data_IF_213362616138
#
_entry.id   IF_213362616138
#
_cell.length_a   1.000
_cell.length_b   1.000
_cell.length_c   1.000
_cell.angle_alpha   90.00
_cell.angle_beta   90.00
_cell.angle_gamma   90.00
#
_symmetry.space_group_name_H-M   'P 1'
#
loop_
_entity.id
_entity.type
_entity.pdbx_description
1 polymer ?
#
# COMPACT_ATOMS: atom_id res chain seq x y z
N UNK A 1 -15.86 -34.45 39.59
CA UNK A 1 -16.49 -32.78 39.04
C UNK A 1 -16.04 -32.23 38.85
N UNK A 2 -15.30 -32.43 37.47
CA UNK A 2 -14.15 -31.58 36.45
C UNK A 2 -14.61 -30.69 35.56
N UNK A 3 -14.37 -29.58 35.86
CA UNK A 3 -15.07 -28.49 34.61
C UNK A 3 -13.66 -28.67 33.46
N UNK A 4 -14.63 -28.68 32.35
CA UNK A 4 -13.99 -28.32 31.06
C UNK A 4 -14.08 -27.15 30.74
N UNK A 5 -12.65 -26.72 30.69
CA UNK A 5 -12.26 -25.07 30.39
C UNK A 5 -12.64 -25.47 28.97
N UNK A 6 -13.62 -24.67 28.63
CA UNK A 6 -13.94 -24.04 27.23
C UNK A 6 -12.99 -22.91 26.71
N UNK A 7 -12.17 -23.46 25.83
CA UNK A 7 -10.75 -22.19 24.80
C UNK A 7 -11.35 -21.74 23.79
N UNK A 8 -12.29 -20.72 24.23
CA UNK A 8 -12.92 -19.69 22.90
C UNK A 8 -11.60 -19.14 22.06
N UNK A 9 -11.54 -19.62 20.65
CA UNK A 9 -10.79 -18.65 19.65
C UNK A 9 -11.25 -17.40 19.53
N UNK A 10 -11.57 -16.60 20.32
CA UNK A 10 -11.85 -14.92 19.65
C UNK A 10 -11.13 -14.13 18.83
N UNK A 11 -11.80 -14.51 17.50
CA UNK A 11 -11.52 -13.80 16.45
C UNK A 11 -11.76 -12.13 16.64
N UNK A 12 -10.15 -11.31 17.14
CA UNK A 12 -10.05 -10.16 16.92
C UNK A 12 -10.76 -9.60 15.69
N UNK A 13 -11.97 -8.76 15.29
CA UNK A 13 -11.59 -8.12 13.71
C UNK A 13 -11.27 -6.74 14.49
N UNK A 14 -10.44 -6.54 14.31
CA UNK A 14 -9.89 -4.95 14.51
C UNK A 14 -10.50 -3.78 13.52
N UNK A 15 -11.79 -3.20 14.57
CA UNK A 15 -12.00 -1.87 13.97
C UNK A 15 -11.22 -0.99 13.75
N UNK A 16 -11.02 -0.89 12.52
CA UNK A 16 -9.73 0.49 12.05
C UNK A 16 -10.20 1.53 12.34
N UNK A 17 -10.41 2.37 13.30
CA UNK A 17 -10.68 3.62 12.87
C UNK A 17 -10.62 4.60 11.88
N UNK A 18 -12.29 5.35 11.46
CA UNK A 18 -11.67 6.18 10.61
C UNK A 18 -10.51 7.27 10.22
N UNK A 19 -9.85 7.28 9.35
CA UNK A 19 -8.52 7.92 9.45
C UNK A 19 -8.79 9.52 9.18
N UNK A 20 -8.16 10.63 9.68
CA UNK A 20 -8.55 11.51 9.58
C UNK A 20 -8.48 12.36 8.12
N UNK A 21 -9.56 13.24 7.67
CA UNK A 21 -9.81 12.92 5.98
C UNK A 21 -8.15 13.73 5.36
N UNK A 22 -8.05 12.66 4.36
CA UNK A 22 -6.81 13.16 3.65
C UNK A 22 -5.37 12.86 4.38
N UNK A 23 -5.39 11.80 5.34
CA UNK A 23 -3.97 11.20 6.15
C UNK A 23 -3.74 10.32 5.05
N UNK A 24 -2.79 9.26 4.70
CA UNK A 24 -1.86 8.85 3.87
C UNK A 24 -0.73 8.53 4.30
N UNK A 25 -0.34 7.29 4.04
CA UNK A 25 1.25 6.94 4.34
C UNK A 25 1.96 6.92 2.98
N UNK A 26 3.33 6.42 3.46
CA UNK A 26 4.17 7.24 2.11
C UNK A 26 4.58 5.64 1.14
N UNK A 27 3.98 4.60 1.59
CA UNK A 27 3.50 3.36 0.49
C UNK A 27 2.81 3.92 -0.05
N UNK A 28 1.24 4.18 0.27
CA UNK A 28 0.49 4.98 -0.52
C UNK A 28 0.54 5.96 -1.76
N UNK A 29 1.83 6.45 -1.11
CA UNK A 29 1.78 7.88 -1.79
C UNK A 29 2.65 7.52 -3.14
N UNK A 30 3.65 6.74 -2.90
CA UNK A 30 4.50 6.09 -3.73
C UNK A 30 3.69 5.05 -4.85
N UNK A 31 3.02 4.44 -4.43
CA UNK A 31 1.53 3.50 -4.94
C UNK A 31 1.46 4.29 -5.98
N UNK A 32 0.13 5.54 -5.85
CA UNK A 32 -0.26 6.36 -6.45
C UNK A 32 0.89 7.12 -7.64
N UNK A 33 1.67 7.62 -7.20
CA UNK A 33 2.89 8.07 -7.97
C UNK A 33 3.22 7.28 -9.00
N UNK A 34 3.09 5.78 -8.29
CA UNK A 34 3.88 4.73 -9.68
C UNK A 34 2.51 4.20 -10.89
N UNK A 35 1.17 4.19 -9.76
CA UNK A 35 0.19 3.92 -10.95
C UNK A 35 -0.15 5.02 -12.06
N UNK A 36 0.04 6.19 -11.80
CA UNK A 36 -0.15 7.33 -12.45
C UNK A 36 0.75 7.53 -13.83
N UNK A 37 2.47 7.32 -13.43
CA UNK A 37 3.58 7.29 -14.23
C UNK A 37 3.23 5.53 -15.15
N UNK A 38 2.83 4.82 -14.78
CA UNK A 38 3.17 3.30 -15.29
C UNK A 38 1.07 3.65 -16.27
N UNK A 39 0.42 4.43 -16.03
CA UNK A 39 -0.80 4.61 -16.85
C UNK A 39 -0.12 5.50 -17.86
N UNK A 40 0.36 6.44 -17.95
CA UNK A 40 1.34 7.41 -19.26
C UNK A 40 0.56 8.45 -18.96
N UNK A 41 0.37 9.08 -18.22
CA UNK A 41 -0.94 10.08 -18.11
C UNK A 41 -0.20 11.64 -19.35
N UNK A 42 -0.74 11.93 -19.90
CA UNK A 42 -0.01 12.79 -20.75
C UNK A 42 0.17 13.99 -20.42
N UNK A 43 1.40 15.04 -19.90
CA UNK A 43 1.18 16.54 -19.45
C UNK A 43 0.11 17.27 -20.12
N UNK A 44 -0.71 18.22 -19.45
CA UNK A 44 -1.44 18.90 -19.58
C UNK A 44 -1.90 20.20 -18.46
N UNK A 45 -1.67 21.39 -18.95
CA UNK A 45 -1.99 22.21 -17.68
C UNK A 45 -3.65 22.90 -17.47
N UNK A 46 -4.29 22.37 -18.79
CA UNK A 46 -5.57 22.81 -18.93
C UNK A 46 -6.65 21.37 -18.52
N UNK A 47 -6.14 20.04 -18.36
CA UNK A 47 -7.13 19.08 -18.52
C UNK A 47 -6.46 18.54 -17.53
N UNK A 48 -7.38 17.61 -16.49
CA UNK A 48 -7.85 16.45 -15.35
C UNK A 48 -7.66 15.24 -15.52
N UNK A 49 -7.41 14.63 -14.57
CA UNK A 49 -7.23 13.08 -14.66
C UNK A 49 -7.65 12.76 -13.29
N UNK A 50 -8.98 12.01 -12.57
CA UNK A 50 -9.51 12.06 -11.60
C UNK A 50 -9.53 13.04 -10.64
N UNK A 51 -9.69 14.45 -11.47
CA UNK A 51 -9.72 15.67 -10.44
C UNK A 51 -8.73 16.09 -10.45
N UNK A 52 -7.54 15.68 -10.73
CA UNK A 52 -6.23 16.24 -10.65
C UNK A 52 -5.83 16.63 -11.97
N UNK A 53 -5.42 18.20 -12.06
CA UNK A 53 -4.09 18.54 -13.47
C UNK A 53 -3.31 17.47 -13.41
N UNK A 54 -3.21 17.82 -14.59
CA UNK A 54 -1.80 16.56 -15.76
C UNK A 54 -0.90 17.58 -16.25
N UNK A 55 -0.59 17.90 -14.44
CA UNK A 55 1.02 18.66 -14.39
C UNK A 55 1.94 18.32 -13.38
N UNK A 56 2.93 18.88 -13.12
CA UNK A 56 3.88 18.59 -12.33
C UNK A 56 3.36 18.75 -10.64
N UNK A 57 2.51 19.87 -10.48
CA UNK A 57 1.84 20.04 -9.06
C UNK A 57 0.32 19.09 -9.48
N UNK A 58 -0.21 18.98 -10.40
CA UNK A 58 -1.32 18.34 -10.08
C UNK A 58 -0.83 16.92 -9.78
N UNK A 59 0.33 16.29 -10.39
CA UNK A 59 0.79 14.85 -10.19
C UNK A 59 0.92 14.82 -8.58
N UNK A 60 2.11 15.52 -8.45
CA UNK A 60 2.31 15.90 -6.52
C UNK A 60 1.02 15.53 -5.56
N UNK A 61 -0.20 16.95 -6.08
CA UNK A 61 -1.46 17.06 -5.59
C UNK A 61 -1.96 15.72 -5.37
N UNK A 62 -1.75 14.90 -6.46
CA UNK A 62 -2.88 13.11 -6.57
C UNK A 62 -2.39 12.47 -5.93
N UNK A 63 -0.46 12.27 -5.70
CA UNK A 63 -0.06 11.64 -4.46
C UNK A 63 -0.12 11.73 -3.47
N UNK A 64 -0.62 12.84 -2.93
CA UNK A 64 -0.81 12.87 -1.18
C UNK A 64 -2.18 13.46 -1.01
N UNK A 65 -2.92 12.97 -2.15
CA UNK A 65 -4.63 12.13 -1.76
C UNK A 65 -4.88 13.66 -1.70
N UNK A 66 -4.63 14.68 -2.19
CA UNK A 66 -5.20 16.45 -1.59
C UNK A 66 -6.70 16.20 -2.22
N UNK A 67 -7.60 17.02 -1.75
CA UNK A 67 -8.74 17.07 -2.38
C UNK A 67 -9.22 17.81 -3.88
N UNK A 68 -7.82 18.28 -4.34
CA UNK A 68 -7.64 19.58 -5.64
C UNK A 68 -6.31 19.86 -5.82
N UNK A 69 -6.29 20.05 -7.40
CA UNK A 69 -4.66 20.25 -7.89
C UNK A 69 -4.01 21.67 -7.23
N UNK A 70 -3.23 21.77 -6.31
CA UNK A 70 -2.43 22.76 -5.99
C UNK A 70 -1.64 23.49 -7.15
N UNK A 71 -1.28 24.73 -7.40
CA UNK A 71 0.14 24.91 -8.21
C UNK A 71 1.10 24.60 -7.70
N UNK A 72 2.55 24.72 -8.25
CA UNK A 72 4.00 24.93 -7.70
C UNK A 72 4.35 26.19 -6.56
N UNK A 73 3.25 27.06 -6.73
CA UNK A 73 3.08 28.48 -5.87
C UNK A 73 2.42 28.33 -4.38
N UNK A 74 1.42 27.40 -4.53
CA UNK A 74 0.42 26.89 -3.28
C UNK A 74 0.69 25.60 -2.81
N UNK A 75 1.73 24.76 -3.68
CA UNK A 75 1.41 23.10 -2.42
C UNK A 75 2.12 23.38 -1.36
N UNK A 76 3.29 23.93 -0.90
CA UNK A 76 3.87 24.43 -0.16
C UNK A 76 2.85 24.65 1.09
N UNK A 77 1.17 25.38 0.89
CA UNK A 77 0.69 24.98 2.11
C UNK A 77 0.05 24.04 3.09
N UNK A 78 0.39 22.74 1.92
CA UNK A 78 -0.06 22.05 2.53
C UNK A 78 1.53 20.60 2.76
N UNK A 79 2.36 21.14 3.03
CA UNK A 79 3.76 20.61 3.43
C UNK A 79 4.28 21.46 4.73
N UNK A 80 4.86 20.48 4.86
CA UNK A 80 6.35 20.94 6.02
C UNK A 80 7.26 21.57 5.21
N UNK A 81 7.98 22.17 5.50
CA UNK A 81 9.41 22.31 4.87
C UNK A 81 10.67 21.11 5.63
N UNK A 82 11.70 20.43 5.68
CA UNK A 82 12.24 19.84 5.69
C UNK A 82 13.85 19.74 5.22
N UNK A 83 14.95 19.56 5.77
CA UNK A 83 16.14 19.13 5.59
C UNK A 83 16.29 18.14 4.17
N UNK A 84 16.72 18.74 3.05
CA UNK A 84 17.40 17.98 1.97
C UNK A 84 17.59 16.35 2.22
N UNK A 85 18.61 16.49 3.66
CA UNK A 85 19.19 15.28 3.71
C UNK A 85 17.80 14.33 4.78
N UNK A 86 16.96 15.01 4.98
CA UNK A 86 15.85 14.17 5.65
C UNK A 86 14.90 13.31 4.60
N UNK A 87 14.84 13.48 2.99
CA UNK A 87 14.02 13.17 2.22
C UNK A 87 13.99 11.50 2.51
N UNK A 88 12.71 11.57 2.90
CA UNK A 88 12.11 10.04 2.40
C UNK A 88 11.02 9.67 1.03
N UNK A 89 11.01 8.67 1.00
CA UNK A 89 10.11 8.18 -0.26
C UNK A 89 8.25 9.17 0.57
N UNK A 90 7.84 9.57 -0.75
CA UNK A 90 6.62 9.81 -1.13
C UNK A 90 6.62 11.74 -0.49
N UNK A 91 7.94 12.20 0.03
CA UNK A 91 8.02 13.49 0.14
C UNK A 91 8.31 14.42 -1.30
N UNK A 92 8.23 15.70 -1.37
CA UNK A 92 8.33 16.51 -2.59
C UNK A 92 9.47 17.17 -2.46
N UNK A 93 10.45 17.65 -4.10
CA UNK A 93 11.43 18.54 -4.14
C UNK A 93 10.95 19.35 -4.94
N UNK A 94 10.51 21.11 -4.17
CA UNK A 94 10.06 22.06 -5.32
C UNK A 94 11.18 22.64 -5.65
N UNK A 95 11.18 23.11 -7.05
CA UNK A 95 12.00 24.31 -7.19
C UNK A 95 10.97 25.65 -8.27
N UNK A 96 11.82 26.36 -8.33
CA UNK A 96 11.16 27.54 -9.30
C UNK A 96 10.52 27.05 -10.22
N UNK A 97 9.54 26.88 -10.64
CA UNK A 97 8.99 26.29 -11.93
C UNK A 97 8.32 24.85 -11.95
N UNK A 98 8.90 24.05 -10.67
CA UNK A 98 8.37 22.75 -11.19
C UNK A 98 8.48 21.84 -9.78
N UNK A 99 7.94 20.95 -9.34
CA UNK A 99 7.94 19.89 -8.32
C UNK A 99 7.91 18.57 -8.57
N UNK A 100 8.35 17.65 -7.70
CA UNK A 100 8.50 16.59 -8.51
C UNK A 100 8.31 15.39 -6.91
N UNK A 101 7.69 14.01 -7.17
CA UNK A 101 8.01 13.74 -5.94
C UNK A 101 9.25 12.54 -5.96
N UNK A 102 9.35 12.51 -4.34
CA UNK A 102 10.85 11.93 -4.11
C UNK A 102 10.47 10.32 -3.97
N UNK A 103 11.56 9.61 -5.05
CA UNK A 103 10.81 8.37 -4.98
C UNK A 103 11.93 7.14 -4.16
N UNK A 104 12.90 8.17 -3.77
CA UNK A 104 14.30 7.36 -3.09
C UNK A 104 15.50 8.14 -3.44
N UNK A 105 16.50 8.28 -2.63
CA UNK A 105 17.82 8.35 -2.65
C UNK A 105 18.65 7.52 -3.97
N UNK A 106 19.26 7.96 -5.29
CA UNK A 106 20.16 7.20 -6.32
C UNK A 106 21.63 7.26 -5.51
N UNK A 107 21.80 8.44 -5.07
CA UNK A 107 23.63 8.70 -4.22
C UNK A 107 23.15 10.26 -3.46
N UNK A 108 23.11 10.32 -2.37
CA UNK A 108 22.87 10.91 -1.31
C UNK A 108 23.83 11.85 -1.24
N UNK A 109 25.23 11.47 -1.22
CA UNK A 109 26.30 12.58 -1.63
C UNK A 109 26.51 13.19 -2.81
N UNK A 110 26.00 12.28 -3.59
CA UNK A 110 25.58 13.61 -4.62
C UNK A 110 24.78 14.46 -5.14
N UNK A 111 23.45 14.54 -4.31
CA UNK A 111 22.43 14.59 -4.30
C UNK A 111 21.58 15.07 -5.26
N UNK A 112 21.81 13.05 -5.77
CA UNK A 112 20.59 12.57 -6.78
C UNK A 112 19.41 11.58 -6.86
N UNK A 113 18.71 11.59 -6.75
CA UNK A 113 16.95 10.92 -6.43
C UNK A 113 16.51 10.39 -7.64
N UNK A 114 15.80 9.41 -7.18
CA UNK A 114 14.52 8.66 -8.42
C UNK A 114 13.44 9.82 -8.33
N UNK A 115 13.32 10.59 -9.31
CA UNK A 115 12.48 11.26 -9.32
C UNK A 115 11.31 11.25 -10.07
N UNK A 116 9.27 10.73 -9.27
CA UNK A 116 8.79 10.69 -10.41
C UNK A 116 7.68 11.64 -10.32
N UNK A 117 7.78 12.51 -11.86
CA UNK A 117 7.33 13.24 -12.07
C UNK A 117 6.29 13.68 -13.70
N UNK A 118 5.95 14.73 -14.15
CA UNK A 118 5.43 15.47 -15.32
C UNK A 118 6.18 16.48 -15.49
N UNK A 119 6.89 16.40 -16.44
CA UNK A 119 7.41 17.89 -16.47
C UNK A 119 7.80 18.67 -17.58
N UNK A 120 6.81 18.16 -18.73
CA UNK A 120 7.34 19.07 -20.15
C UNK A 120 5.75 18.45 -21.31
N UNK A 121 5.54 19.34 -21.82
CA UNK A 121 4.09 19.60 -22.16
C UNK A 121 4.00 18.23 -23.55
N UNK A 122 3.09 17.43 -23.41
CA UNK A 122 2.81 16.53 -24.50
C UNK A 122 3.64 15.21 -23.84
N UNK A 123 4.49 15.21 -22.88
CA UNK A 123 5.09 14.12 -22.12
C UNK A 123 4.58 13.20 -21.09
N UNK A 124 4.81 12.19 -21.35
CA UNK A 124 4.02 11.57 -20.34
C UNK A 124 4.54 11.74 -18.51
N UNK A 125 4.24 11.32 -17.80
CA UNK A 125 4.34 11.05 -16.60
C UNK A 125 5.73 9.92 -16.51
N UNK A 126 6.60 10.06 -15.61
CA UNK A 126 7.64 8.65 -15.78
C UNK A 126 8.38 8.83 -14.62
N UNK A 127 9.50 7.72 -14.62
CA UNK A 127 10.81 7.84 -13.56
C UNK A 127 11.71 8.17 -13.95
N UNK A 128 12.93 9.02 -13.40
CA UNK A 128 14.19 9.35 -14.03
C UNK A 128 14.99 9.66 -12.44
N UNK A 129 16.32 9.71 -12.80
CA UNK A 129 17.40 9.65 -12.05
C UNK A 129 17.13 11.41 -11.73
N UNK A 130 17.42 12.99 -11.15
CA UNK A 130 17.44 14.38 -10.66
C UNK A 130 18.80 14.18 -9.89
N UNK A 131 19.12 15.76 -10.17
CA UNK A 131 19.88 16.13 -8.83
C UNK A 131 19.36 17.43 -8.28
N UNK A 132 19.31 17.29 -7.34
CA UNK A 132 18.34 18.16 -6.39
C UNK A 132 19.41 19.70 -6.44
N UNK A 133 19.08 20.56 -6.80
CA UNK A 133 19.79 21.88 -6.97
C UNK A 133 19.86 22.67 -5.61
N UNK A 134 20.80 23.68 -5.28
CA UNK A 134 20.96 23.89 -4.53
C UNK A 134 19.79 24.95 -3.90
N UNK A 135 18.87 25.46 -4.84
CA UNK A 135 17.84 26.01 -4.06
C UNK A 135 16.55 25.47 -4.17
N UNK A 136 16.34 23.95 -3.92
CA UNK A 136 15.40 23.09 -3.87
C UNK A 136 14.73 23.39 -2.75
N UNK A 137 13.44 23.07 -2.43
CA UNK A 137 12.92 22.72 -1.31
C UNK A 137 12.12 21.66 -0.68
N UNK A 138 12.53 21.06 0.31
CA UNK A 138 11.98 19.55 0.70
C UNK A 138 10.61 19.72 1.29
N UNK A 139 9.82 19.16 0.50
CA UNK A 139 8.93 19.11 1.32
C UNK A 139 7.91 18.30 2.50
N UNK A 140 7.55 17.65 3.24
CA UNK A 140 6.82 16.73 3.59
C UNK A 140 5.17 16.90 3.45
N UNK A 141 4.39 16.27 3.37
CA UNK A 141 2.90 16.19 3.47
C UNK A 141 2.45 16.04 4.87
N UNK A 142 1.67 17.45 5.25
CA UNK A 142 1.33 17.46 6.79
C UNK A 142 0.46 16.25 7.52
N UNK A 143 -0.34 15.72 6.63
CA UNK A 143 -1.30 15.26 7.42
C UNK A 143 -0.95 13.13 7.15
N UNK A 144 0.81 13.08 6.88
CA UNK A 144 1.50 11.88 6.66
C UNK A 144 1.28 11.00 7.69
N UNK A 145 0.74 9.61 7.64
CA UNK A 145 0.45 8.79 8.79
C UNK A 145 1.35 8.08 8.98
N UNK A 146 1.51 7.26 10.18
CA UNK A 146 2.42 5.93 10.25
C UNK A 146 1.75 4.59 9.28
N UNK A 147 2.41 4.08 8.89
CA UNK A 147 1.99 2.89 8.63
C UNK A 147 1.54 2.26 9.56
N UNK A 148 0.05 1.58 9.31
CA UNK A 148 -0.32 0.61 10.30
C UNK A 148 0.34 -0.46 10.66
N UNK A 149 1.29 -0.40 11.64
CA UNK A 149 1.92 -1.74 12.00
C UNK A 149 0.78 -2.89 12.30
N UNK A 150 0.68 -3.89 11.26
CA UNK A 150 0.05 -4.91 11.37
C UNK A 150 0.85 -5.59 12.52
N UNK A 151 0.30 -5.83 13.69
CA UNK A 151 0.42 -6.59 14.76
C UNK A 151 1.08 -7.56 14.38
N UNK A 152 2.13 -8.00 14.82
CA UNK A 152 3.21 -8.90 14.44
C UNK A 152 2.72 -10.14 15.13
N UNK A 153 1.61 -11.25 14.23
CA UNK A 153 1.91 -12.30 14.54
C UNK A 153 2.96 -12.79 14.83
N UNK A 154 2.97 -13.57 16.34
CA UNK A 154 4.08 -14.51 16.26
C UNK A 154 4.29 -15.47 15.18
N UNK A 155 5.75 -15.86 15.33
CA UNK A 155 5.89 -16.26 14.29
C UNK A 155 5.09 -17.95 13.94
N UNK A 156 4.88 -18.12 13.12
CA UNK A 156 4.40 -19.20 12.58
C UNK A 156 5.43 -20.13 12.73
N UNK A 157 5.43 -21.69 13.29
CA UNK A 157 6.78 -22.41 13.38
C UNK A 157 7.29 -23.11 12.03
N UNK A 158 8.47 -22.99 11.89
CA UNK A 158 8.74 -23.06 10.30
C UNK A 158 8.25 -24.18 10.04
N UNK A 159 8.70 -24.59 8.50
CA UNK A 159 8.26 -26.08 7.52
C UNK A 159 9.42 -27.03 7.71
N UNK A 160 9.26 -27.68 8.85
CA UNK A 160 9.77 -29.10 9.33
C UNK A 160 9.64 -29.90 10.35
N UNK A 161 8.21 -30.17 9.97
CA UNK A 161 7.66 -31.73 10.75
C UNK A 161 6.48 -31.83 10.05
N UNK A 162 6.29 -32.24 8.67
CA UNK A 162 5.03 -33.01 8.11
C UNK A 162 3.92 -33.97 9.01
N UNK A 163 5.02 -34.69 9.73
CA UNK A 163 3.74 -35.36 10.68
C UNK A 163 2.62 -34.66 11.16
N UNK A 164 2.76 -33.70 11.87
CA UNK A 164 1.85 -32.56 12.62
C UNK A 164 0.67 -32.39 11.98
N UNK A 165 0.53 -32.03 10.36
CA UNK A 165 -0.19 -31.72 9.36
C UNK A 165 -1.25 -32.89 9.45
N UNK A 166 -1.02 -33.95 9.17
CA UNK A 166 -1.66 -35.27 9.13
C UNK A 166 -2.85 -35.29 10.59
N UNK A 167 -2.21 -35.17 11.72
CA UNK A 167 -2.51 -35.71 12.73
C UNK A 167 -4.01 -34.41 12.86
N UNK A 168 -3.72 -32.91 12.63
CA UNK A 168 -4.83 -32.05 13.25
C UNK A 168 -5.62 -32.16 11.67
N UNK A 169 -5.46 -32.49 10.83
CA UNK A 169 -6.60 -33.15 9.86
C UNK A 169 -7.22 -33.90 10.08
N UNK A 170 -6.79 -35.17 9.98
CA UNK A 170 -7.71 -36.36 10.62
C UNK A 170 -8.48 -36.14 12.05
N UNK A 171 -8.02 -35.44 12.91
CA UNK A 171 -8.27 -34.32 14.48
C UNK A 171 -9.44 -33.74 13.87
N UNK A 172 -9.47 -33.03 13.10
CA UNK A 172 -10.76 -32.03 12.54
C UNK A 172 -11.89 -32.66 11.72
N UNK A 173 -11.08 -33.42 10.88
CA UNK A 173 -12.25 -34.28 10.23
C UNK A 173 -13.24 -35.36 11.07
N UNK A 174 -12.69 -35.86 12.00
CA UNK A 174 -13.54 -37.14 13.41
C UNK A 174 -14.31 -36.13 13.40
N UNK A 175 -13.97 -34.81 14.08
CA UNK A 175 -14.77 -33.68 15.26
C UNK A 175 -15.92 -33.31 14.68
N UNK A 176 -15.97 -33.20 12.92
CA UNK A 176 -16.88 -32.68 12.16
C UNK A 176 -18.23 -33.66 11.74
N UNK A 177 -17.71 -35.21 11.92
CA UNK A 177 -18.70 -36.07 11.49
C UNK A 177 -19.27 -36.50 12.67
N UNK A 178 -18.76 -36.74 13.83
CA UNK A 178 -19.49 -36.52 15.01
C UNK A 178 -20.56 -35.90 15.39
N UNK A 179 -20.47 -34.67 14.88
CA UNK A 179 -21.21 -33.11 15.35
C UNK A 179 -22.19 -33.36 14.30
N UNK A 180 -22.71 -33.76 13.23
CA UNK A 180 -23.35 -33.75 12.20
C UNK A 180 -24.65 -34.78 12.36
N UNK A 181 -25.78 -33.87 12.84
CA UNK A 181 -27.17 -34.56 12.78
C UNK A 181 -27.18 -34.27 11.01
N UNK A 182 -27.08 -35.14 10.22
CA UNK A 182 -27.33 -34.86 9.03
C UNK A 182 -28.07 -36.39 8.51
N UNK A 183 -29.01 -36.30 7.76
CA UNK A 183 -30.15 -37.70 7.62
C UNK A 183 -29.25 -38.35 6.35
N UNK A 184 -29.21 -39.56 6.56
CA UNK A 184 -28.34 -40.86 6.12
C UNK A 184 -28.30 -40.56 4.44
N UNK A 185 -28.74 -39.83 3.81
CA UNK A 185 -29.13 -39.95 2.45
C UNK A 185 -28.42 -38.79 1.47
N UNK A 186 -27.20 -38.60 2.38
CA UNK A 186 -25.80 -37.86 1.71
C UNK A 186 -24.33 -38.22 1.76
N UNK A 187 -24.58 -39.59 2.70
CA UNK A 187 -23.18 -40.23 2.44
C UNK A 187 -22.75 -41.15 1.22
N UNK A 188 -23.57 -41.66 0.49
CA UNK A 188 -23.46 -42.35 -0.67
C UNK A 188 -23.21 -41.70 -2.02
N UNK A 189 -23.64 -40.23 -2.03
CA UNK A 189 -23.21 -39.10 -3.04
C UNK A 189 -21.53 -39.01 -3.13
N UNK A 190 -20.99 -39.00 -1.90
CA UNK A 190 -19.36 -38.64 -2.04
C UNK A 190 -18.62 -39.78 -1.74
N UNK A 191 -18.71 -41.13 -1.98
CA UNK A 191 -17.53 -42.08 -2.34
C UNK A 191 -17.95 -42.98 -3.71
N UNK A 192 -18.55 -41.69 -4.42
CA UNK A 192 -18.65 -42.04 -6.12
C UNK A 192 -17.74 -41.22 -6.93
N UNK A 193 -17.03 -40.17 -6.10
CA UNK A 193 -16.68 -39.22 -6.67
C UNK A 193 -14.86 -39.92 -6.27
N UNK A 194 -14.19 -40.37 -5.77
CA UNK A 194 -13.19 -41.08 -5.73
C UNK A 194 -12.68 -42.26 -6.62
N UNK A 195 -13.58 -42.64 -7.67
CA UNK A 195 -13.36 -43.53 -8.31
C UNK A 195 -13.35 -43.47 -9.95
N UNK A 196 -13.16 -42.11 -9.74
CA UNK A 196 -13.09 -41.65 -11.50
C UNK A 196 -11.53 -40.89 -11.50
N UNK A 197 -10.93 -40.42 -10.86
CA UNK A 197 -9.29 -40.29 -10.73
C UNK A 197 -8.52 -41.09 -10.46
N UNK A 198 -8.68 -42.16 -10.67
CA UNK A 198 -7.42 -43.27 -10.71
C UNK A 198 -7.72 -44.21 -11.65
N UNK A 199 -7.18 -43.75 -12.93
CA UNK A 199 -6.86 -44.82 -13.97
C UNK A 199 -6.18 -43.61 -14.73
#
# INVERSE_FOLDING_TARGET
MSAALVVAFMATFSFSAPEPAGAITRSQIIKRGNVWVKKRIPYSQSRTYHGYRRDCSGFVSMAWKLKHSYTTRTISSRAKRIRISSLKPGDAVLIPGHVSLFGGWKNKKARTYWALEETTWGSHAKKRVRKIPRNAKALRYKKLTAPKVAKKVPPVPGPDDESSTQSLIDQGLKSIVERSVVPTDMVTLLTQIELVTAN
#
